data_IF_271921275683
#
_entry.id   IF_271921275683
#
_cell.length_a   1.000
_cell.length_b   1.000
_cell.length_c   1.000
_cell.angle_alpha   90.00
_cell.angle_beta   90.00
_cell.angle_gamma   90.00
#
_symmetry.space_group_name_H-M   'P 1'
#
loop_
_entity.id
_entity.type
_entity.pdbx_description
1 polymer ?
#
# COMPACT_ATOMS: atom_id res chain seq x y z
N UNK A 1 -13.87 5.54 10.86
CA UNK A 1 -12.84 4.07 10.94
C UNK A 1 -13.39 3.03 10.19
N UNK A 2 -14.68 2.67 10.33
CA UNK A 2 -15.07 0.98 9.86
C UNK A 2 -14.66 1.19 7.70
N UNK A 3 -14.95 2.13 7.37
CA UNK A 3 -15.03 2.22 5.93
C UNK A 3 -13.39 2.18 5.23
N UNK A 4 -12.80 3.09 6.09
CA UNK A 4 -11.14 2.83 5.70
C UNK A 4 -10.68 1.49 5.73
N UNK A 5 -10.95 0.34 7.21
CA UNK A 5 -10.77 -0.71 7.34
C UNK A 5 -11.19 -1.68 5.90
N UNK A 6 -12.18 -1.40 6.25
CA UNK A 6 -13.14 -2.33 4.91
C UNK A 6 -12.38 -1.76 3.21
N UNK A 7 -12.04 -0.74 2.98
CA UNK A 7 -11.35 -0.50 1.56
C UNK A 7 -9.83 -1.15 1.83
N UNK A 8 -9.57 -1.22 2.64
CA UNK A 8 -8.04 -1.86 3.47
C UNK A 8 -8.14 -2.94 3.01
N UNK A 9 -9.40 -4.15 3.34
CA UNK A 9 -9.57 -5.15 3.55
C UNK A 9 -9.86 -5.54 1.90
N UNK A 10 -10.36 -5.01 1.22
CA UNK A 10 -10.51 -4.95 -0.47
C UNK A 10 -9.25 -5.12 -1.01
N UNK A 11 -7.95 -4.37 -0.89
CA UNK A 11 -6.96 -4.74 -1.68
C UNK A 11 -6.46 -6.09 -1.78
N UNK A 12 -5.78 -6.26 -2.44
CA UNK A 12 -5.10 -7.34 -2.96
C UNK A 12 -3.81 -7.02 -2.12
N UNK A 13 -3.43 -8.26 -1.87
CA UNK A 13 -2.50 -8.67 -0.56
C UNK A 13 -0.89 -7.90 -0.76
N UNK A 14 -0.72 -7.73 -1.99
CA UNK A 14 0.72 -7.00 -2.59
C UNK A 14 0.31 -5.62 -2.23
N UNK A 15 -0.94 -5.08 -2.84
CA UNK A 15 -1.19 -3.80 -2.41
C UNK A 15 -1.26 -3.23 -1.09
N UNK A 16 -2.20 -3.90 -0.15
CA UNK A 16 -2.42 -4.12 1.17
C UNK A 16 -0.77 -4.06 1.85
N UNK A 17 -0.23 -4.72 1.87
CA UNK A 17 0.99 -4.97 2.67
C UNK A 17 1.88 -3.86 2.56
N UNK A 18 1.75 -3.86 1.09
CA UNK A 18 3.12 -2.47 0.48
C UNK A 18 2.74 -0.71 1.07
N UNK A 19 1.22 -1.00 1.13
CA UNK A 19 0.71 0.25 2.05
C UNK A 19 1.00 0.48 3.24
N UNK A 20 0.60 -0.45 3.78
CA UNK A 20 0.56 -0.49 5.31
C UNK A 20 2.02 -0.64 5.81
N UNK A 21 3.22 -0.83 5.29
CA UNK A 21 4.55 -0.69 5.41
C UNK A 21 5.06 1.01 4.98
N UNK A 22 4.71 1.24 4.03
CA UNK A 22 4.91 2.37 3.78
C UNK A 22 3.93 3.71 4.93
N UNK A 23 2.75 3.13 5.04
CA UNK A 23 2.24 3.89 6.12
C UNK A 23 2.75 4.41 7.28
N UNK A 24 3.78 2.91 7.72
CA UNK A 24 3.87 2.71 9.35
C UNK A 24 5.21 3.92 9.34
N UNK A 25 5.83 4.80 8.57
CA UNK A 25 6.92 5.49 8.51
C UNK A 25 7.72 4.97 8.73
N UNK A 26 8.02 3.55 9.14
CA UNK A 26 9.61 2.83 9.81
C UNK A 26 10.14 2.73 8.88
N UNK A 27 9.75 2.55 7.30
CA UNK A 27 10.94 2.42 6.35
C UNK A 27 10.86 3.24 5.00
N UNK A 28 12.01 3.76 4.21
CA UNK A 28 12.14 3.84 3.06
C UNK A 28 11.69 3.37 2.25
N UNK A 29 11.17 3.84 0.84
CA UNK A 29 10.79 2.82 -0.24
C UNK A 29 11.60 2.03 -0.78
N UNK A 30 13.02 2.41 -0.75
CA UNK A 30 14.14 0.92 -0.96
C UNK A 30 14.26 0.10 -0.15
N UNK A 31 13.92 0.48 1.79
CA UNK A 31 14.12 -0.64 2.23
C UNK A 31 12.82 -1.32 2.18
N UNK A 32 11.57 -1.05 1.62
CA UNK A 32 10.30 -1.88 1.54
C UNK A 32 10.55 -2.93 -0.14
N UNK A 33 11.28 -2.10 -0.87
CA UNK A 33 11.46 -3.16 -2.31
C UNK A 33 12.25 -4.19 -1.51
N UNK A 34 13.66 -3.80 -0.65
CA UNK A 34 14.38 -4.72 -0.61
C UNK A 34 13.74 -5.84 0.49
N UNK A 35 13.01 -5.61 1.76
CA UNK A 35 11.94 -6.59 2.43
C UNK A 35 11.11 -7.20 1.62
N UNK A 36 10.21 -6.67 0.75
CA UNK A 36 9.18 -7.52 -0.21
C UNK A 36 10.28 -7.64 -1.54
N UNK A 37 11.62 -7.90 -1.80
CA UNK A 37 11.64 -8.01 -2.83
C UNK A 37 11.46 -7.96 -4.01
N UNK A 38 11.07 -6.88 -4.32
CA UNK A 38 10.28 -6.55 -5.59
C UNK A 38 11.20 -4.99 -5.93
N UNK A 39 10.74 -4.75 -7.24
CA UNK A 39 11.79 -3.12 -7.54
C UNK A 39 11.15 -2.11 -6.71
N UNK A 40 11.97 -0.66 -6.72
CA UNK A 40 11.87 0.59 -5.82
C UNK A 40 10.31 1.09 -7.21
N UNK A 41 10.53 1.09 -8.20
CA UNK A 41 9.29 1.00 -9.35
C UNK A 41 7.89 0.59 -8.59
N UNK A 42 7.74 -0.43 -8.69
CA UNK A 42 7.06 -1.65 -8.08
C UNK A 42 6.14 -1.30 -6.96
N UNK A 43 7.19 -0.79 -5.81
CA UNK A 43 6.63 -0.07 -4.62
C UNK A 43 6.04 0.96 -4.79
N UNK A 44 6.61 1.46 -5.29
CA UNK A 44 5.84 3.21 -6.05
C UNK A 44 4.41 3.23 -6.39
N UNK A 45 4.39 2.10 -7.18
CA UNK A 45 3.55 1.97 -8.13
C UNK A 45 2.47 1.33 -7.13
N UNK A 46 2.56 0.50 -6.48
CA UNK A 46 1.63 0.11 -5.21
C UNK A 46 1.17 1.04 -4.73
N UNK A 47 1.65 1.35 -4.19
CA UNK A 47 1.28 2.78 -3.03
C UNK A 47 0.33 3.79 -3.50
N UNK A 48 1.12 4.22 -4.96
CA UNK A 48 -0.16 4.75 -5.55
C UNK A 48 -1.31 3.91 -5.65
N UNK A 49 -1.23 2.63 -6.22
CA UNK A 49 -2.61 2.43 -7.06
C UNK A 49 -3.81 2.21 -5.47
N UNK A 50 -2.72 1.48 -4.36
CA UNK A 50 -3.69 0.92 -3.30
C UNK A 50 -4.52 2.51 -3.17
N UNK A 51 -3.47 3.74 -2.89
CA UNK A 51 -4.63 5.20 -2.52
C UNK A 51 -6.06 4.82 -2.96
N UNK A 52 -5.41 5.26 -4.66
CA UNK A 52 -6.54 4.78 -5.62
C UNK A 52 -7.93 4.47 -5.24
N UNK A 53 -7.33 3.16 -5.16
CA UNK A 53 -8.69 2.55 -4.53
C UNK A 53 -9.23 2.36 -3.36
N UNK A 54 -8.30 2.54 -1.99
CA UNK A 54 -9.09 3.47 -0.84
C UNK A 54 -9.72 4.51 -1.51
N UNK A 55 -9.32 5.96 -2.15
CA UNK A 55 -10.15 7.12 -3.03
C UNK A 55 -11.71 6.65 -3.04
N UNK A 56 -11.20 5.85 -4.27
CA UNK A 56 -12.29 5.07 -4.96
C UNK A 56 -14.02 4.51 -3.55
N UNK A 57 -13.30 3.78 -3.01
CA UNK A 57 -13.87 3.12 -2.14
C UNK A 57 -14.51 4.10 -1.06
N UNK A 58 -14.04 5.12 -0.64
CA UNK A 58 -14.50 6.31 0.30
C UNK A 58 -15.26 7.34 -0.39
N UNK A 59 -15.46 7.04 -1.65
CA UNK A 59 -16.67 8.54 -2.67
C UNK A 59 -17.58 8.14 -2.40
#
# INVERSE_FOLDING_TARGET
MRQVRSAIEGLTPKLRDTLLLAASGEHGYDEIAAILSVPLGTVKWRVAEARKMIQRHLS
#
